data_IF_569565925246
#
_entry.id   IF_569565925246
#
_cell.length_a   1.000
_cell.length_b   1.000
_cell.length_c   1.000
_cell.angle_alpha   90.00
_cell.angle_beta   90.00
_cell.angle_gamma   90.00
#
_symmetry.space_group_name_H-M   'P 1'
#
loop_
_entity.id
_entity.type
_entity.pdbx_description
1 polymer ?
#
# COMPACT_ATOMS: atom_id res chain seq x y z
N UNK A 1 -17.60 -1.50 -45.23
CA UNK A 1 -16.30 -1.14 -44.64
C UNK A 1 -15.45 -1.73 -44.35
N UNK A 2 -14.43 -1.72 -44.04
CA UNK A 2 -12.73 -1.80 -43.59
C UNK A 2 -13.21 -1.47 -42.12
N UNK A 3 -12.49 -2.32 -41.12
CA UNK A 3 -11.98 -1.87 -39.77
C UNK A 3 -11.19 -1.25 -39.91
N UNK A 4 -11.66 -0.10 -39.27
CA UNK A 4 -10.78 1.32 -38.79
C UNK A 4 -9.94 0.92 -37.57
N UNK A 5 -8.74 0.90 -37.81
CA UNK A 5 -7.47 0.44 -36.69
C UNK A 5 -7.72 1.23 -35.63
N UNK A 6 -8.60 2.52 -35.38
CA UNK A 6 -8.68 3.93 -34.06
C UNK A 6 -9.84 3.57 -33.90
N UNK A 7 -10.63 2.42 -33.84
CA UNK A 7 -12.05 2.12 -33.57
C UNK A 7 -11.93 0.78 -32.90
N UNK A 8 -12.95 0.64 -31.28
CA UNK A 8 -12.88 -0.51 -30.77
C UNK A 8 -14.54 -0.90 -30.70
N UNK A 9 -15.10 -2.01 -31.29
CA UNK A 9 -15.99 -2.41 -30.77
C UNK A 9 -16.78 -2.56 -28.69
N UNK A 10 -17.76 -2.50 -28.67
CA UNK A 10 -17.83 -2.53 -26.85
C UNK A 10 -17.11 -4.02 -26.40
N UNK A 11 -17.27 -4.69 -27.56
CA UNK A 11 -16.89 -6.16 -26.92
C UNK A 11 -14.80 -6.39 -27.26
N UNK A 12 -14.51 -5.60 -27.88
CA UNK A 12 -13.40 -5.65 -28.15
C UNK A 12 -12.59 -4.87 -26.98
N UNK A 13 -13.26 -3.30 -26.46
CA UNK A 13 -12.79 -2.49 -25.58
C UNK A 13 -12.95 -3.69 -24.17
N UNK A 14 -13.99 -4.53 -23.88
CA UNK A 14 -14.32 -4.84 -23.03
C UNK A 14 -12.86 -6.27 -23.26
N UNK A 15 -12.57 -6.84 -23.63
CA UNK A 15 -11.71 -7.86 -24.04
C UNK A 15 -10.37 -6.99 -23.94
N UNK A 16 -10.12 -6.52 -24.44
CA UNK A 16 -8.73 -5.33 -23.90
C UNK A 16 -8.69 -5.33 -22.72
N UNK A 17 -9.67 -4.60 -22.23
CA UNK A 17 -9.89 -4.33 -20.53
C UNK A 17 -9.46 -5.93 -19.47
N UNK A 18 -10.19 -6.60 -19.95
CA UNK A 18 -9.81 -7.80 -18.88
C UNK A 18 -8.30 -8.54 -19.51
N UNK A 19 -8.00 -8.40 -20.37
CA UNK A 19 -6.65 -9.11 -21.05
C UNK A 19 -5.85 -7.95 -20.49
N UNK A 20 -5.48 -6.91 -20.38
CA UNK A 20 -4.70 -5.79 -20.00
C UNK A 20 -4.65 -6.05 -18.26
N UNK A 21 -5.68 -6.44 -17.86
CA UNK A 21 -5.51 -6.54 -16.09
C UNK A 21 -5.50 -8.09 -15.85
N UNK A 22 -4.87 -8.95 -16.84
CA UNK A 22 -4.39 -10.29 -16.88
C UNK A 22 -5.30 -11.33 -16.93
N UNK A 23 -6.72 -10.82 -17.10
CA UNK A 23 -7.62 -12.00 -17.38
C UNK A 23 -7.58 -12.93 -18.96
N UNK A 24 -6.05 -12.54 -19.45
CA UNK A 24 -6.42 -12.96 -20.50
C UNK A 24 -5.39 -14.50 -21.01
N UNK A 25 -4.65 -14.57 -19.83
CA UNK A 25 -3.74 -16.13 -19.49
C UNK A 25 -4.67 -17.12 -19.21
N UNK A 26 -4.29 -17.81 -19.12
CA UNK A 26 -4.62 -19.42 -18.88
C UNK A 26 -4.01 -19.40 -17.31
N UNK A 27 -4.57 -20.03 -16.08
CA UNK A 27 -3.91 -20.48 -15.32
C UNK A 27 -3.38 -21.29 -15.05
N UNK A 28 -2.37 -21.43 -14.28
CA UNK A 28 -1.22 -22.85 -14.12
C UNK A 28 -2.05 -23.61 -13.58
N UNK A 29 -1.75 -25.12 -13.36
CA UNK A 29 -1.77 -26.01 -12.55
C UNK A 29 -0.89 -25.76 -11.06
N UNK A 30 0.44 -25.59 -11.13
CA UNK A 30 1.30 -25.15 -9.89
C UNK A 30 1.01 -23.82 -8.94
N UNK A 31 1.74 -23.86 -7.84
CA UNK A 31 1.18 -22.64 -7.04
C UNK A 31 2.19 -21.68 -8.35
N UNK A 32 1.39 -20.13 -8.11
CA UNK A 32 1.87 -18.94 -8.72
C UNK A 32 3.31 -18.68 -7.56
N UNK A 33 4.71 -18.26 -8.16
CA UNK A 33 5.11 -18.10 -7.34
C UNK A 33 5.36 -16.45 -6.79
N UNK A 34 6.20 -16.42 -5.55
CA UNK A 34 6.28 -14.35 -5.09
C UNK A 34 6.13 -13.90 -6.61
N UNK A 35 7.29 -13.94 -7.57
CA UNK A 35 7.81 -13.11 -8.74
C UNK A 35 6.35 -13.28 -9.50
N UNK A 36 5.38 -14.36 -9.61
CA UNK A 36 4.45 -13.96 -9.93
C UNK A 36 3.42 -12.77 -9.98
N UNK A 37 3.20 -12.82 -8.54
CA UNK A 37 2.76 -12.25 -7.80
C UNK A 37 3.25 -10.31 -8.09
N UNK A 38 4.51 -10.30 -7.92
CA UNK A 38 4.98 -9.35 -8.40
C UNK A 38 4.88 -8.54 -9.46
N UNK A 39 4.93 -9.94 -10.40
CA UNK A 39 4.58 -9.43 -12.02
C UNK A 39 3.17 -9.03 -12.32
N UNK A 40 2.42 -9.54 -11.14
CA UNK A 40 0.85 -8.99 -11.67
C UNK A 40 0.66 -7.78 -10.86
N UNK A 41 1.28 -7.67 -9.89
CA UNK A 41 0.86 -6.15 -9.06
C UNK A 41 2.29 -5.02 -10.03
N UNK A 42 2.92 -5.27 -10.96
CA UNK A 42 2.98 -4.51 -11.89
C UNK A 42 2.36 -4.25 -13.18
N UNK A 43 1.82 -5.32 -12.97
CA UNK A 43 0.47 -5.20 -14.43
C UNK A 43 -0.32 -4.36 -14.26
N UNK A 44 -1.02 -4.62 -12.96
CA UNK A 44 -2.37 -3.89 -12.48
C UNK A 44 -1.84 -2.58 -11.82
N UNK A 45 -0.45 -2.17 -11.79
CA UNK A 45 -0.35 -0.61 -11.28
C UNK A 45 -0.68 -0.58 -9.44
N UNK A 46 -1.91 -0.96 -9.16
CA UNK A 46 -2.46 -1.25 -7.83
C UNK A 46 -2.84 -2.31 -7.18
N UNK A 47 -2.48 -2.66 -6.51
CA UNK A 47 -3.69 -3.74 -5.32
C UNK A 47 -4.30 -3.17 -4.05
N UNK A 48 -5.45 -2.95 -3.56
CA UNK A 48 -5.92 -2.51 -2.63
C UNK A 48 -5.81 -3.04 -1.57
N UNK A 49 -5.66 -2.49 -0.36
CA UNK A 49 -5.25 -3.01 0.79
C UNK A 49 -6.95 -2.97 1.59
N UNK A 50 -7.26 -4.00 2.26
CA UNK A 50 -8.41 -3.65 3.17
C UNK A 50 -8.51 -4.78 4.16
N UNK A 51 -8.75 -4.75 5.62
CA UNK A 51 -8.38 -4.75 7.13
C UNK A 51 -9.36 -5.97 6.95
N UNK A 52 -11.02 -5.82 5.87
CA UNK A 52 -11.89 -7.06 6.26
C UNK A 52 -11.81 -8.59 5.76
N UNK A 53 -11.86 -9.19 6.59
CA UNK A 53 -11.02 -10.33 6.22
C UNK A 53 -12.29 -11.73 6.66
N UNK A 54 -13.69 -11.99 6.16
CA UNK A 54 -14.57 -12.40 6.19
C UNK A 54 -14.04 -13.70 5.67
N UNK A 55 -13.89 -13.95 4.42
CA UNK A 55 -13.37 -14.95 3.66
C UNK A 55 -11.90 -14.98 3.78
N UNK A 56 -11.08 -14.15 2.92
CA UNK A 56 -9.70 -14.10 3.01
C UNK A 56 -9.68 -12.14 2.84
N UNK A 57 -8.62 -11.47 2.78
CA UNK A 57 -8.44 -10.41 3.16
C UNK A 57 -8.52 -10.17 1.28
N UNK A 58 -9.17 -8.67 1.43
CA UNK A 58 -9.64 -8.43 -0.12
C UNK A 58 -8.33 -8.62 -1.27
N UNK A 59 -6.78 -8.07 -0.73
CA UNK A 59 -5.89 -8.09 -1.49
C UNK A 59 -5.50 -9.60 -2.51
N UNK A 60 -6.06 -10.68 -1.62
CA UNK A 60 -6.12 -12.12 -1.81
C UNK A 60 -6.83 -12.55 -3.07
N UNK A 61 -8.07 -12.09 -3.28
CA UNK A 61 -9.26 -11.86 -4.07
C UNK A 61 -8.65 -11.49 -5.41
N UNK A 62 -7.95 -10.69 -6.14
CA UNK A 62 -7.70 -9.88 -6.82
C UNK A 62 -6.07 -10.93 -7.28
N UNK A 63 -5.29 -11.56 -6.83
CA UNK A 63 -4.25 -12.49 -7.05
C UNK A 63 -4.90 -13.68 -7.23
N UNK A 64 -6.06 -14.30 -6.76
CA UNK A 64 -6.51 -15.61 -7.09
C UNK A 64 -6.99 -15.15 -8.01
N UNK A 65 -7.69 -14.61 -8.35
CA UNK A 65 -8.53 -14.56 -9.33
C UNK A 65 -7.76 -14.47 -11.07
N UNK A 66 -6.44 -14.08 -11.19
CA UNK A 66 -5.73 -13.79 -11.64
C UNK A 66 -4.76 -15.16 -12.43
N UNK A 67 -3.99 -15.58 -10.49
CA UNK A 67 -3.05 -16.13 -10.70
C UNK A 67 -3.69 -17.96 -10.16
N UNK A 68 -4.52 -17.77 -9.57
CA UNK A 68 -5.11 -19.19 -9.24
C UNK A 68 -4.35 -19.23 -8.40
N UNK A 69 -3.73 -20.54 -7.47
CA UNK A 69 -3.88 -20.95 -6.53
C UNK A 69 -1.83 -20.04 -6.37
N UNK A 70 -1.48 -19.40 -5.31
CA UNK A 70 -0.66 -18.39 -5.17
C UNK A 70 0.28 -18.86 -3.56
N UNK A 71 1.43 -18.42 -3.71
CA UNK A 71 1.78 -18.41 -2.40
C UNK A 71 1.17 -17.22 -1.59
N UNK A 72 0.39 -17.46 -0.30
CA UNK A 72 -0.40 -16.67 0.45
C UNK A 72 0.82 -15.72 1.05
N UNK A 73 1.80 -16.35 1.20
CA UNK A 73 3.00 -15.31 1.88
C UNK A 73 3.72 -14.59 1.00
N UNK A 74 3.52 -14.41 0.00
CA UNK A 74 4.16 -13.68 -1.34
C UNK A 74 3.93 -11.66 -1.35
N UNK A 75 2.81 -11.50 -0.68
CA UNK A 75 2.64 -10.03 -0.72
C UNK A 75 3.65 -9.57 0.49
N UNK A 76 3.52 -10.54 1.80
CA UNK A 76 4.66 -10.11 2.66
C UNK A 76 6.21 -10.18 2.15
N UNK A 77 6.55 -11.19 1.67
CA UNK A 77 7.85 -11.65 0.92
C UNK A 77 8.15 -10.57 -0.37
N UNK A 78 7.52 -10.13 -0.99
CA UNK A 78 7.58 -8.90 -2.04
C UNK A 78 8.03 -7.72 -1.51
N UNK A 79 7.06 -7.56 -0.28
CA UNK A 79 7.16 -5.62 0.35
C UNK A 79 8.22 -5.93 1.51
N UNK A 80 8.65 -7.49 2.19
CA UNK A 80 10.54 -7.46 2.72
C UNK A 80 11.38 -7.31 1.86
N UNK A 81 11.52 -7.97 0.54
CA UNK A 81 12.43 -7.58 -0.36
C UNK A 81 12.55 -6.54 -1.23
N UNK A 82 11.29 -5.67 -0.69
CA UNK A 82 11.51 -4.34 -1.77
C UNK A 82 11.13 -4.28 -3.03
N UNK A 83 10.04 -5.35 -3.51
CA UNK A 83 10.12 -5.53 -5.00
C UNK A 83 8.13 -5.02 -4.84
N UNK A 84 7.54 -4.60 -3.60
CA UNK A 84 6.54 -3.79 -3.56
C UNK A 84 6.72 -2.69 -2.57
N UNK A 85 5.85 -1.81 -2.66
CA UNK A 85 5.64 -0.34 -1.48
C UNK A 85 4.16 -0.64 -0.89
N UNK A 86 4.03 -0.10 0.37
CA UNK A 86 2.41 0.34 0.29
C UNK A 86 2.54 1.55 0.63
N UNK A 87 1.23 2.51 0.05
CA UNK A 87 1.07 4.00 0.24
C UNK A 87 -0.35 4.38 0.02
N UNK A 88 -0.49 5.97 0.16
CA UNK A 88 -1.98 6.17 -0.31
C UNK A 88 -1.84 6.48 -1.62
N UNK A 89 -2.12 4.72 -2.92
CA UNK A 89 -2.17 5.82 -3.94
C UNK A 89 -3.61 6.03 -4.49
N UNK A 90 -4.67 5.98 -4.79
CA UNK A 90 -5.97 6.15 -4.53
C UNK A 90 -6.58 5.73 -3.82
N UNK A 91 -6.42 4.62 -2.89
CA UNK A 91 -6.20 4.41 -1.73
C UNK A 91 -5.27 3.82 -1.00
N UNK A 92 -5.51 2.83 0.55
CA UNK A 92 -3.95 2.09 1.05
C UNK A 92 -4.01 0.74 -0.41
N UNK A 93 -2.92 0.82 -0.63
CA UNK A 93 -2.58 0.09 -1.72
C UNK A 93 -1.09 -0.63 -1.74
N UNK A 94 -1.17 -1.74 -2.14
CA UNK A 94 0.22 -2.24 -2.50
C UNK A 94 0.85 -2.00 -3.64
N UNK A 95 1.78 -1.07 -4.26
CA UNK A 95 2.35 -0.64 -5.00
C UNK A 95 3.76 -1.33 -5.94
N UNK A 96 3.92 -1.52 -7.31
CA UNK A 96 5.05 -1.42 -7.85
C UNK A 96 6.40 -0.41 -7.06
N UNK A 97 7.92 -1.14 -6.51
CA UNK A 97 8.55 -0.08 -6.32
C UNK A 97 9.08 0.74 -7.15
N UNK A 98 8.90 0.57 -8.24
CA UNK A 98 9.42 1.01 -9.51
C UNK A 98 8.82 2.81 -9.34
N UNK A 99 7.84 2.59 -9.07
CA UNK A 99 6.83 3.76 -9.42
C UNK A 99 6.67 4.60 -8.17
N UNK A 100 7.03 4.33 -7.16
CA UNK A 100 7.68 5.23 -5.76
C UNK A 100 8.19 6.84 -6.32
N UNK A 101 9.59 6.49 -7.16
CA UNK A 101 9.68 7.81 -6.95
C UNK A 101 8.68 9.24 -7.89
N UNK A 102 7.44 8.56 -8.47
CA UNK A 102 6.63 9.32 -8.65
C UNK A 102 5.60 9.66 -7.94
N UNK A 103 5.52 8.83 -6.40
CA UNK A 103 4.41 9.63 -5.58
C UNK A 103 5.36 10.66 -4.73
N UNK A 104 6.47 10.68 -4.78
CA UNK A 104 7.39 11.90 -4.26
C UNK A 104 6.78 13.52 -4.15
N UNK A 105 5.91 13.54 -5.28
CA UNK A 105 5.47 14.81 -5.85
C UNK A 105 4.11 15.21 -5.08
N UNK A 106 3.76 14.23 -4.41
CA UNK A 106 1.93 13.69 -3.41
C UNK A 106 2.75 13.57 -2.03
N UNK A 107 3.53 13.15 -1.92
CA UNK A 107 4.16 13.55 -0.23
C UNK A 107 4.73 14.51 0.14
N UNK A 108 5.62 15.06 -0.80
CA UNK A 108 6.18 16.63 -0.79
C UNK A 108 5.35 17.24 -0.80
N UNK A 109 4.12 17.59 -1.81
CA UNK A 109 2.46 18.02 -1.79
C UNK A 109 1.98 18.24 0.05
N UNK A 110 1.48 17.34 0.44
CA UNK A 110 0.82 16.44 1.71
C UNK A 110 1.81 17.15 2.70
N UNK A 111 3.36 17.32 2.73
CA UNK A 111 4.26 17.66 3.53
C UNK A 111 4.43 19.02 3.71
N UNK A 112 4.16 20.30 2.93
CA UNK A 112 4.11 21.72 2.31
C UNK A 112 2.76 21.88 2.81
N UNK A 113 1.73 20.92 3.16
CA UNK A 113 0.47 21.50 3.54
C UNK A 113 -0.59 21.86 1.89
N UNK A 114 0.08 21.51 0.54
CA UNK A 114 -0.49 21.68 -0.54
C UNK A 114 -1.31 21.22 -1.10
N UNK A 115 -1.35 19.53 -0.99
CA UNK A 115 -2.29 18.98 -0.57
C UNK A 115 -3.06 18.43 0.75
N UNK A 116 -4.07 18.53 1.14
CA UNK A 116 -5.01 18.03 2.19
C UNK A 116 -5.48 16.47 2.11
N UNK A 117 -5.32 15.96 3.36
CA UNK A 117 -5.61 14.61 3.41
C UNK A 117 -6.38 14.68 4.55
N UNK A 118 -7.87 14.16 4.76
CA UNK A 118 -9.17 13.99 5.87
C UNK A 118 -8.05 13.75 6.86
N UNK A 119 -8.36 14.78 7.52
CA UNK A 119 -8.26 14.95 9.16
C UNK A 119 -6.42 14.77 9.41
N UNK A 120 -5.58 14.30 8.53
CA UNK A 120 -3.90 14.19 8.76
C UNK A 120 -3.47 15.15 9.05
N UNK A 121 -3.89 16.28 7.98
CA UNK A 121 -2.82 17.37 7.95
C UNK A 121 -2.85 18.69 8.74
N UNK A 122 -4.36 18.58 9.28
CA UNK A 122 -4.78 19.35 10.17
C UNK A 122 -4.25 18.87 11.93
N UNK A 123 -4.65 17.61 11.72
CA UNK A 123 -3.83 17.03 13.27
C UNK A 123 -2.28 17.21 13.50
N UNK A 124 -1.75 17.32 12.41
CA UNK A 124 -0.11 18.12 12.25
C UNK A 124 0.11 19.40 12.99
N UNK A 125 -0.90 20.31 11.90
CA UNK A 125 -1.16 21.95 11.94
C UNK A 125 -0.59 22.11 13.87
N UNK A 126 -2.07 20.88 14.53
CA UNK A 126 -1.72 21.18 16.00
C UNK A 126 -0.47 20.43 16.61
N UNK A 127 -0.10 19.43 16.28
CA UNK A 127 0.53 18.30 16.83
C UNK A 127 2.50 18.41 16.39
N UNK A 128 2.63 19.43 16.00
CA UNK A 128 4.54 19.31 14.90
C UNK A 128 5.06 18.84 15.88
N UNK A 129 5.32 19.18 17.12
CA UNK A 129 6.32 18.70 18.15
C UNK A 129 6.07 17.23 18.40
N UNK A 130 4.85 16.80 18.91
CA UNK A 130 4.49 15.26 19.15
C UNK A 130 5.05 14.22 17.65
N UNK A 131 4.60 14.75 16.37
CA UNK A 131 4.94 14.14 15.16
C UNK A 131 6.52 14.03 14.88
N UNK A 132 6.74 15.11 15.44
CA UNK A 132 8.14 15.04 15.37
C UNK A 132 9.26 14.44 16.05
N UNK A 133 8.71 14.48 17.20
CA UNK A 133 9.37 13.33 18.33
C UNK A 133 8.92 11.82 17.49
N UNK A 134 8.07 11.60 17.58
CA UNK A 134 7.52 10.34 16.70
C UNK A 134 8.32 9.61 15.61
N UNK A 135 8.33 10.93 14.70
CA UNK A 135 9.82 10.61 13.66
C UNK A 135 11.10 10.21 13.91
N UNK A 136 11.32 11.17 14.89
CA UNK A 136 12.56 10.53 15.64
C UNK A 136 13.24 9.39 16.64
N UNK A 137 11.73 8.99 16.88
CA UNK A 137 12.00 7.51 17.53
C UNK A 137 12.18 6.50 16.62
N UNK A 138 11.53 6.44 15.41
CA UNK A 138 11.48 5.48 14.55
C UNK A 138 13.09 5.78 13.95
N UNK A 139 13.45 6.88 13.38
CA UNK A 139 15.47 6.78 13.26
C UNK A 139 15.28 6.22 14.15
N UNK A 140 15.42 6.93 15.63
CA UNK A 140 16.40 6.10 16.42
C UNK A 140 16.30 4.29 16.93
N UNK A 141 15.10 3.77 16.87
CA UNK A 141 15.24 2.55 17.21
C UNK A 141 14.59 1.84 16.54
N UNK A 142 14.48 2.07 15.18
CA UNK A 142 13.59 1.42 13.58
C UNK A 142 12.73 1.07 13.45
N UNK A 143 11.77 -0.09 13.39
CA UNK A 143 10.41 -0.63 12.79
C UNK A 143 9.89 -0.49 14.01
N UNK A 144 8.26 0.34 14.07
CA UNK A 144 7.22 -0.26 15.22
C UNK A 144 6.08 -0.18 14.27
N UNK A 145 4.89 -0.45 15.39
CA UNK A 145 3.58 -0.63 14.87
C UNK A 145 3.38 0.85 15.81
N UNK A 146 1.85 1.31 15.38
CA UNK A 146 0.96 2.37 16.45
C UNK A 146 1.05 1.86 17.75
N UNK A 147 0.91 0.65 17.55
CA UNK A 147 0.32 -0.02 19.53
C UNK A 147 1.73 0.10 19.88
N UNK A 148 2.60 -0.11 19.58
CA UNK A 148 4.30 0.04 20.11
C UNK A 148 4.25 1.18 20.94
N UNK A 149 3.66 2.63 20.19
CA UNK A 149 3.59 3.60 21.37
C UNK A 149 2.56 4.41 21.41
N UNK A 150 1.15 3.81 21.36
CA UNK A 150 0.14 4.06 21.76
C UNK A 150 0.39 4.11 23.05
N UNK A 151 -0.61 5.63 24.05
CA UNK A 151 -0.62 6.01 25.09
C UNK A 151 -2.13 5.67 25.21
N UNK A 152 -3.01 5.34 24.70
CA UNK A 152 -4.34 5.29 24.93
C UNK A 152 -4.67 4.28 26.00
N UNK A 153 -5.35 4.81 27.04
CA UNK A 153 -6.01 3.95 28.23
C UNK A 153 -7.16 3.33 27.95
N UNK A 154 -7.96 4.04 27.07
CA UNK A 154 -9.22 3.57 26.89
C UNK A 154 -9.46 2.78 25.70
N UNK A 155 -10.78 1.82 25.78
CA UNK A 155 -10.87 0.74 24.51
C UNK A 155 -11.75 1.58 23.39
N UNK A 156 -10.86 1.14 22.40
CA UNK A 156 -11.69 0.90 21.09
C UNK A 156 -12.96 1.41 20.66
N UNK A 157 -13.13 2.35 19.82
CA UNK A 157 -14.70 2.63 19.61
C UNK A 157 -14.81 1.84 18.57
N UNK A 158 -14.97 2.45 17.04
CA UNK A 158 -14.87 2.50 15.62
C UNK A 158 -14.04 2.13 14.78
N UNK A 159 -14.16 1.35 14.04
CA UNK A 159 -12.49 1.29 13.26
C UNK A 159 -11.62 2.45 12.81
N UNK A 160 -12.44 3.94 12.23
CA UNK A 160 -12.08 5.13 12.23
C UNK A 160 -11.30 5.87 13.77
N UNK A 161 -11.70 5.10 14.69
CA UNK A 161 -11.24 5.91 16.04
C UNK A 161 -9.76 5.07 16.19
N UNK A 162 -9.17 6.49 15.31
CA UNK A 162 -7.23 6.33 15.61
C UNK A 162 -7.24 7.01 16.96
N UNK A 163 -5.97 6.27 17.42
CA UNK A 163 -4.97 7.26 18.54
C UNK A 163 -4.15 8.47 17.86
N UNK A 164 -3.78 9.12 18.45
CA UNK A 164 -3.21 10.36 17.87
C UNK A 164 -1.61 9.97 17.63
N UNK A 165 -0.99 8.59 18.37
CA UNK A 165 -0.06 7.56 17.65
C UNK A 165 0.08 6.90 15.98
N UNK A 166 -1.40 6.79 16.14
CA UNK A 166 -1.61 6.61 14.73
C UNK A 166 -1.79 7.31 13.72
N UNK A 167 -2.55 8.52 14.05
CA UNK A 167 -3.40 9.66 13.01
C UNK A 167 -0.98 10.24 12.81
N UNK A 168 -0.57 10.07 13.86
CA UNK A 168 0.71 11.11 13.37
C UNK A 168 1.46 9.68 12.82
N UNK A 169 1.88 8.88 12.81
CA UNK A 169 2.61 7.60 11.53
C UNK A 169 1.70 7.39 10.53
N UNK A 170 0.05 7.99 10.27
CA UNK A 170 -0.75 7.94 9.07
C UNK A 170 -0.68 9.03 8.35
N UNK A 171 -0.03 10.18 9.04
CA UNK A 171 0.48 11.43 8.64
C UNK A 171 2.19 11.76 8.05
N UNK A 172 3.13 10.74 8.83
CA UNK A 172 4.22 10.42 8.48
C UNK A 172 4.34 9.40 7.23
N UNK A 173 3.21 8.76 6.90
CA UNK A 173 3.93 7.89 6.31
C UNK A 173 2.68 8.63 4.96
N UNK A 174 1.80 9.39 5.11
CA UNK A 174 0.81 9.85 3.80
C UNK A 174 2.04 11.00 3.16
N UNK A 175 3.51 11.80 4.55
CA UNK A 175 4.08 12.19 3.48
C UNK A 175 5.55 11.97 3.29
N UNK A 176 5.44 10.83 3.09
CA UNK A 176 6.74 9.66 2.81
C UNK A 176 8.07 9.85 3.98
N UNK A 177 7.62 10.04 5.06
CA UNK A 177 8.67 10.48 5.80
C UNK A 177 8.76 9.34 6.86
N UNK A 178 8.11 8.34 6.55
CA UNK A 178 8.25 7.10 7.16
C UNK A 178 7.21 6.16 6.31
N UNK A 179 7.86 4.93 5.80
CA UNK A 179 7.01 3.74 5.12
C UNK A 179 7.02 2.54 5.69
N UNK A 180 5.94 1.47 5.09
CA UNK A 180 5.38 0.58 5.50
C UNK A 180 6.49 -0.53 5.49
N UNK A 181 7.33 -1.06 6.57
CA UNK A 181 8.45 -2.42 6.52
C UNK A 181 7.57 -3.70 6.23
N UNK A 182 6.32 -3.27 5.94
CA UNK A 182 5.34 -4.82 6.32
C UNK A 182 4.30 -4.66 7.35
N UNK A 183 3.71 -5.75 7.10
CA UNK A 183 2.49 -5.95 8.64
C UNK A 183 3.04 -7.04 9.33
N UNK A 184 2.54 -6.93 10.63
CA UNK A 184 2.52 -7.77 11.68
C UNK A 184 1.51 -8.87 11.47
N UNK A 185 1.39 -9.97 12.38
CA UNK A 185 0.96 -10.94 12.07
C UNK A 185 -0.97 -10.08 12.79
N UNK A 186 -1.22 -9.42 13.08
CA UNK A 186 -2.48 -8.71 13.40
C UNK A 186 -2.95 -7.82 12.39
N UNK A 187 -1.76 -7.82 11.37
CA UNK A 187 -2.15 -7.03 9.99
C UNK A 187 -1.67 -5.52 10.06
N UNK A 188 -1.02 -5.09 11.35
CA UNK A 188 -1.06 -4.01 11.86
C UNK A 188 0.24 -3.47 10.85
N UNK A 189 0.46 -2.39 10.90
CA UNK A 189 1.14 -1.83 9.48
C UNK A 189 2.51 -1.40 10.34
N UNK A 190 3.47 -2.31 9.75
CA UNK A 190 4.76 -2.02 10.60
C UNK A 190 5.61 -0.62 9.57
N UNK A 191 6.02 0.38 10.61
CA UNK A 191 6.67 1.50 10.24
C UNK A 191 8.06 1.57 10.28
N UNK A 192 8.98 1.99 9.40
CA UNK A 192 10.85 2.57 9.32
C UNK A 192 10.77 3.09 8.40
N UNK A 193 11.75 3.97 8.32
CA UNK A 193 12.13 5.46 7.78
C UNK A 193 12.26 4.77 6.21
N UNK A 194 12.40 5.45 5.37
CA UNK A 194 12.55 5.12 3.83
C UNK A 194 13.86 4.61 3.51
N UNK A 195 14.97 5.10 4.16
CA UNK A 195 16.03 4.52 3.69
C UNK A 195 16.62 3.10 4.70
N UNK A 196 15.72 2.57 5.60
CA UNK A 196 15.68 1.23 5.36
C UNK A 196 14.65 0.55 4.95
N UNK A 197 13.73 0.57 4.48
CA UNK A 197 12.60 0.18 3.72
C UNK A 197 13.21 0.42 1.87
N UNK A 198 13.46 1.09 1.81
CA UNK A 198 13.74 1.07 0.09
C UNK A 198 15.51 0.54 -0.30
N UNK A 199 15.00 -0.23 -1.53
CA UNK A 199 16.42 -0.68 -1.98
C UNK A 199 17.61 -0.26 -1.94
N UNK A 200 18.96 -0.35 -1.82
CA UNK A 200 19.81 0.34 -1.86
C UNK A 200 19.92 0.44 -3.15
N UNK A 201 20.35 1.78 -4.24
CA UNK A 201 20.85 2.44 -4.97
C UNK A 201 22.10 1.57 -5.37
#
# INVERSE_FOLDING_TARGET
>A
MPKRLDELSIVEARRLALAAQGFGSTRTRSASSTADVVALVKKLGVVQIDSVNVLVRSQELPLFARLGNHDRSAIPKATSQGKIFEYWGHEAAHLPIEIQPLFRWKMHAARTGKAKHWGLTSFYEGNKAYVNRLLKHVEKNGPLTARAVSTRTEKKGTWWDWDEAKTALEYLFLTGQVMSSGRGSDFARVYDVPERVLPAK
#
